data_IF_827161039520
#
_entry.id   IF_827161039520
#
_cell.length_a   1.000
_cell.length_b   1.000
_cell.length_c   1.000
_cell.angle_alpha   90.00
_cell.angle_beta   90.00
_cell.angle_gamma   90.00
#
_symmetry.space_group_name_H-M   'P 1'
#
loop_
_entity.id
_entity.type
_entity.pdbx_description
1 polymer ?
#
# COMPACT_ATOMS: atom_id res chain seq x y z
N UNK A 1 -27.42 20.15 23.03
CA UNK A 1 -27.39 19.54 21.80
C UNK A 1 -26.12 18.43 22.11
N UNK A 2 -26.59 17.08 21.97
CA UNK A 2 -25.82 15.66 21.86
C UNK A 2 -25.26 15.51 20.71
N UNK A 3 -24.07 16.05 20.26
CA UNK A 3 -23.17 15.12 19.17
C UNK A 3 -22.76 14.08 19.63
N UNK A 4 -23.57 13.24 18.73
CA UNK A 4 -23.22 11.70 18.54
C UNK A 4 -21.87 11.90 17.50
N UNK A 5 -21.25 11.02 17.73
CA UNK A 5 -19.81 11.07 17.10
C UNK A 5 -20.31 10.13 15.80
N UNK A 6 -20.03 10.64 14.47
CA UNK A 6 -20.24 10.49 13.35
C UNK A 6 -18.97 8.92 13.10
N UNK A 7 -19.98 7.88 13.02
CA UNK A 7 -18.94 6.61 12.80
C UNK A 7 -18.54 6.63 11.37
N UNK A 8 -17.69 7.47 10.90
CA UNK A 8 -16.70 7.56 9.82
C UNK A 8 -16.61 6.56 9.39
N UNK A 9 -16.94 5.51 8.58
CA UNK A 9 -16.58 3.76 8.25
C UNK A 9 -15.40 4.08 8.19
N UNK A 10 -14.55 3.54 8.96
CA UNK A 10 -13.73 2.25 8.91
C UNK A 10 -13.95 1.49 7.78
N UNK A 11 -13.15 2.09 6.56
CA UNK A 11 -12.79 1.04 5.35
C UNK A 11 -12.06 0.58 6.11
N UNK A 12 -12.59 -1.31 6.24
CA UNK A 12 -12.06 -1.80 6.39
C UNK A 12 -11.22 -2.69 5.28
N UNK A 13 -10.02 -2.92 5.26
CA UNK A 13 -9.72 -3.41 3.99
C UNK A 13 -10.34 -4.31 3.38
N UNK A 14 -11.40 -4.84 1.91
CA UNK A 14 -11.73 -5.66 1.72
C UNK A 14 -11.41 -7.14 2.30
N UNK A 15 -11.62 -8.46 2.35
CA UNK A 15 -10.67 -9.34 2.48
C UNK A 15 -9.91 -10.21 1.31
N UNK A 16 -10.01 -9.29 0.08
CA UNK A 16 -8.93 -9.44 -1.07
C UNK A 16 -7.79 -9.18 -1.36
N UNK A 17 -7.68 -9.10 0.04
CA UNK A 17 -6.14 -8.19 0.15
C UNK A 17 -4.88 -9.22 0.29
N UNK A 18 -3.64 -9.24 0.17
CA UNK A 18 -2.75 -10.24 0.55
C UNK A 18 -1.65 -9.71 1.49
N UNK A 19 -1.60 -10.13 2.73
CA UNK A 19 -0.93 -9.96 3.82
C UNK A 19 0.51 -10.67 3.90
N UNK A 20 1.56 -9.96 3.53
CA UNK A 20 2.92 -10.36 3.57
C UNK A 20 3.94 -9.81 4.46
N UNK A 21 4.96 -10.40 5.05
CA UNK A 21 6.08 -9.81 5.63
C UNK A 21 7.35 -9.45 4.30
N UNK A 22 7.39 -8.10 3.93
CA UNK A 22 8.64 -7.55 3.30
C UNK A 22 9.66 -7.20 3.85
N UNK A 23 11.03 -7.87 3.24
CA UNK A 23 12.17 -7.17 3.80
C UNK A 23 11.90 -5.68 3.69
N UNK A 24 12.29 -4.98 4.39
CA UNK A 24 13.03 -3.52 4.22
C UNK A 24 13.83 -2.96 3.05
N UNK A 25 15.11 -3.43 3.12
CA UNK A 25 16.02 -3.48 2.17
C UNK A 25 15.46 -4.39 0.56
N UNK A 26 14.19 -4.60 0.38
CA UNK A 26 13.39 -5.20 -0.61
C UNK A 26 13.59 -3.32 -1.08
N UNK A 27 13.87 -3.48 -2.70
CA UNK A 27 13.69 -1.93 -3.35
C UNK A 27 12.26 -2.19 -4.23
N UNK A 28 11.67 -0.64 -4.24
CA UNK A 28 10.56 -0.98 -5.31
C UNK A 28 10.57 -1.78 -6.86
N UNK A 29 11.71 -1.69 -7.65
CA UNK A 29 11.61 -2.40 -8.42
C UNK A 29 11.24 -4.11 -8.24
N UNK A 30 12.06 -4.42 -6.79
CA UNK A 30 11.74 -5.92 -6.32
C UNK A 30 9.81 -6.29 -5.85
N UNK A 31 9.47 -5.29 -5.32
CA UNK A 31 8.82 -5.04 -4.64
C UNK A 31 7.70 -5.13 -6.25
N UNK A 32 7.45 -4.38 -6.95
CA UNK A 32 6.67 -4.86 -8.52
C UNK A 32 6.60 -5.89 -9.03
N UNK A 33 8.16 -6.44 -9.02
CA UNK A 33 7.67 -7.81 -9.47
C UNK A 33 7.14 -8.94 -8.57
N UNK A 34 7.36 -8.60 -7.68
CA UNK A 34 6.64 -9.48 -6.37
C UNK A 34 4.88 -9.25 -6.38
N UNK A 35 5.04 -8.36 -6.38
CA UNK A 35 3.27 -8.27 -6.94
C UNK A 35 2.53 -8.32 -7.97
N UNK A 36 3.54 -8.07 -9.06
CA UNK A 36 2.64 -8.65 -10.39
C UNK A 36 2.77 -10.24 -10.24
N UNK A 37 3.50 -10.87 -9.58
CA UNK A 37 3.56 -12.24 -8.91
C UNK A 37 2.27 -12.77 -8.27
N UNK A 38 2.09 -12.14 -7.57
CA UNK A 38 1.23 -11.92 -6.46
C UNK A 38 -0.49 -11.61 -7.29
N UNK A 39 -0.87 -10.85 -8.00
CA UNK A 39 -1.62 -9.99 -8.66
C UNK A 39 -2.34 -11.07 -9.86
N UNK A 40 -0.63 -12.11 -10.06
CA UNK A 40 -1.04 -12.16 -11.51
C UNK A 40 -1.30 -11.75 -12.66
N UNK A 41 -0.88 -10.47 -12.83
CA UNK A 41 -0.68 -9.38 -13.35
C UNK A 41 -0.06 -9.25 -14.96
N UNK A 42 -0.35 -9.69 -16.25
CA UNK A 42 -0.18 -10.19 -17.41
C UNK A 42 1.11 -8.72 -17.62
N UNK A 43 2.32 -9.01 -18.50
CA UNK A 43 3.30 -8.02 -18.20
C UNK A 43 3.08 -6.71 -19.33
N UNK A 44 1.95 -6.87 -19.84
CA UNK A 44 1.46 -6.20 -20.49
C UNK A 44 0.51 -4.85 -19.61
N UNK A 45 0.23 -5.23 -18.54
CA UNK A 45 -0.21 -3.97 -17.20
C UNK A 45 0.50 -3.39 -16.77
N UNK A 46 0.29 -2.23 -16.75
CA UNK A 46 0.95 -1.18 -15.96
C UNK A 46 0.70 -0.80 -14.57
N UNK A 47 0.82 -0.69 -13.84
CA UNK A 47 0.46 -0.43 -12.74
C UNK A 47 1.84 0.41 -11.43
N UNK A 48 0.51 1.17 -10.72
CA UNK A 48 1.94 1.92 -9.89
C UNK A 48 1.39 0.91 -8.10
N UNK A 49 2.76 1.56 -6.83
CA UNK A 49 2.50 1.48 -5.91
C UNK A 49 2.11 2.39 -5.00
N UNK A 50 1.02 2.28 -4.63
CA UNK A 50 1.26 3.76 -3.25
C UNK A 50 1.04 3.32 -2.02
N UNK A 51 1.95 3.62 -1.00
CA UNK A 51 1.38 3.23 0.51
C UNK A 51 0.68 4.10 1.47
N UNK A 52 0.36 3.46 1.93
CA UNK A 52 -1.05 4.36 3.04
C UNK A 52 -0.54 3.44 4.75
N UNK A 53 0.27 4.27 5.56
CA UNK A 53 0.40 3.91 6.70
C UNK A 53 -0.94 3.91 8.06
N UNK A 54 -1.01 3.67 8.78
CA UNK A 54 -1.99 3.69 9.92
C UNK A 54 -1.90 5.38 9.98
N UNK A 55 -0.70 6.23 10.25
CA UNK A 55 -1.10 7.07 10.60
C UNK A 55 -1.30 8.28 10.01
N UNK A 56 -1.27 7.98 8.57
CA UNK A 56 -1.79 8.46 7.26
C UNK A 56 -3.17 7.92 6.67
N UNK A 57 -3.87 7.17 7.13
CA UNK A 57 -5.67 6.49 6.93
C UNK A 57 -6.46 8.11 7.17
N UNK A 58 -5.50 8.34 8.74
CA UNK A 58 -6.90 9.54 9.22
C UNK A 58 -6.58 10.67 8.75
N UNK A 59 -5.74 11.05 7.45
CA UNK A 59 -5.72 12.27 6.94
C UNK A 59 -5.87 11.49 5.10
N UNK A 60 -6.24 10.62 5.16
CA UNK A 60 -6.01 9.67 3.72
C UNK A 60 -4.73 10.32 2.55
N UNK A 61 -4.04 10.38 3.10
CA UNK A 61 -2.46 10.75 2.85
C UNK A 61 -1.45 9.67 2.12
N UNK A 62 -1.61 9.40 0.59
CA UNK A 62 -1.10 8.26 0.19
C UNK A 62 0.50 9.00 -0.30
N UNK A 63 0.89 8.02 -0.40
CA UNK A 63 3.00 8.05 -0.57
C UNK A 63 2.76 7.17 -1.70
N UNK A 64 3.07 7.98 -3.00
CA UNK A 64 3.44 7.06 -4.07
C UNK A 64 5.44 6.69 -4.02
N UNK A 65 5.32 5.39 -4.38
CA UNK A 65 6.17 5.02 -4.68
C UNK A 65 6.82 4.44 -6.16
N UNK A 66 7.54 5.99 -6.47
CA UNK A 66 7.90 6.04 -7.76
C UNK A 66 9.36 5.30 -7.88
N UNK A 67 10.15 6.18 -7.14
CA UNK A 67 11.85 5.66 -6.94
C UNK A 67 12.23 3.84 -6.77
N UNK A 68 12.13 3.45 -8.09
CA UNK A 68 12.51 1.88 -8.37
C UNK A 68 13.63 1.49 -7.87
N UNK A 69 14.88 2.29 -7.28
CA UNK A 69 15.77 1.98 -6.44
C UNK A 69 15.55 1.89 -5.17
N UNK A 70 14.62 2.54 -4.97
CA UNK A 70 14.94 2.81 -3.49
C UNK A 70 14.46 1.60 -2.49
N UNK A 71 14.82 1.51 -1.45
CA UNK A 71 14.09 0.57 -0.35
C UNK A 71 12.60 0.95 0.03
N UNK A 72 12.03 0.09 0.44
CA UNK A 72 10.79 -0.20 1.28
C UNK A 72 10.60 0.55 2.37
N UNK A 73 12.08 -0.13 3.38
CA UNK A 73 12.59 0.95 4.42
C UNK A 73 12.37 2.80 4.31
N UNK A 74 12.62 2.87 3.39
CA UNK A 74 12.33 4.44 2.99
C UNK A 74 11.22 5.11 3.32
N UNK A 75 10.26 4.24 2.74
CA UNK A 75 8.96 4.83 2.90
C UNK A 75 8.63 4.98 4.26
N UNK A 76 9.03 4.34 5.49
CA UNK A 76 8.76 4.58 6.55
C UNK A 76 7.19 3.34 7.13
N UNK A 77 7.36 2.29 7.04
CA UNK A 77 6.00 1.68 6.93
C UNK A 77 6.15 0.62 7.91
N UNK A 78 5.09 0.45 8.73
CA UNK A 78 5.19 -0.60 10.00
C UNK A 78 4.31 -1.69 9.61
N UNK A 79 4.35 -2.43 10.51
CA UNK A 79 3.18 -3.90 10.34
C UNK A 79 2.30 -3.32 10.35
N UNK A 80 1.53 -3.47 9.68
CA UNK A 80 -0.12 -3.34 9.41
C UNK A 80 -0.48 -1.99 8.82
N UNK A 81 1.16 -1.67 8.14
CA UNK A 81 0.90 -0.73 7.13
C UNK A 81 0.16 -1.67 5.52
N UNK A 82 -0.61 -0.55 4.44
CA UNK A 82 -0.91 -1.11 3.62
C UNK A 82 -0.51 -0.50 2.52
N UNK A 83 -0.03 -1.46 1.28
CA UNK A 83 0.32 -1.02 -0.18
C UNK A 83 -0.96 -0.77 -1.50
N UNK A 84 -1.30 -0.33 -1.63
CA UNK A 84 -1.95 -0.39 -2.59
C UNK A 84 -1.26 -0.48 -4.26
N UNK A 85 -1.84 -1.84 -5.20
CA UNK A 85 -1.59 -1.29 -6.32
C UNK A 85 -2.78 -0.91 -6.99
N UNK A 86 -2.21 0.50 -7.93
CA UNK A 86 -3.09 0.66 -8.89
C UNK A 86 -2.65 1.11 -10.39
N UNK A 87 -4.09 -0.10 -10.86
CA UNK A 87 -3.64 -0.13 -12.21
C UNK A 87 -4.16 1.46 -13.06
N UNK A 88 -3.53 1.40 -14.14
CA UNK A 88 -3.20 2.43 -15.04
C UNK A 88 -3.93 2.45 -16.66
#
# INVERSE_FOLDING_TARGET
MKLEPSSNGCAKPDDTGIVRRIHSRMTVSHLKMLARRLFKLPPRVSFDLVAQGERHQAINAELPMDAETREVGFYNLEDGDVIYLRLR
#
